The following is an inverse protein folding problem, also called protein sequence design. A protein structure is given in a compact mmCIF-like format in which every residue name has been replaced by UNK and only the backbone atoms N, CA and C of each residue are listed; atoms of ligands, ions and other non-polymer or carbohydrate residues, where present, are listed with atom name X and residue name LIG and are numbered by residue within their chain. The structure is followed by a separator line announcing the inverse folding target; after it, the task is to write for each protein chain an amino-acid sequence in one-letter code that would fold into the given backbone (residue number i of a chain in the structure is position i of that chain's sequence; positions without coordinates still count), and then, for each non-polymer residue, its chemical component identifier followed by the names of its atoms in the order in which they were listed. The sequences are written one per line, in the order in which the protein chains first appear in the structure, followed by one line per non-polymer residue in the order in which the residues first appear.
data_IF_997142115511
#
_entry.id   IF_997142115511
#
_cell.length_a   1.000
_cell.length_b   1.000
_cell.length_c   1.000
_cell.angle_alpha   90.00
_cell.angle_beta   90.00
_cell.angle_gamma   90.00
#
_symmetry.space_group_name_H-M   'P 1'
#
loop_
_entity.id
_entity.type
_entity.pdbx_description
1 polymer ?
#
# COMPACT_ATOMS: atom_id res chain seq x y z
N UNK A 1 -32.40 36.71 -23.55
CA UNK A 1 -30.85 37.32 -24.51
C UNK A 1 -30.73 35.84 -25.13
N UNK A 2 -30.13 36.04 -26.82
CA UNK A 2 -29.80 35.25 -27.08
C UNK A 2 -28.34 35.20 -26.60
N UNK A 3 -28.15 33.63 -26.76
CA UNK A 3 -26.43 33.43 -26.08
C UNK A 3 -25.93 34.27 -27.65
N UNK A 4 -24.73 34.97 -27.00
CA UNK A 4 -23.85 35.26 -28.46
C UNK A 4 -23.07 34.35 -28.88
N UNK A 5 -22.74 33.73 -29.86
CA UNK A 5 -22.33 33.27 -30.48
C UNK A 5 -20.85 33.52 -30.57
N UNK A 6 -19.90 33.23 -29.87
CA UNK A 6 -18.72 33.72 -29.80
C UNK A 6 -17.95 33.14 -30.86
N UNK A 7 -17.90 33.67 -32.05
CA UNK A 7 -16.91 33.13 -33.18
C UNK A 7 -15.79 32.38 -33.04
N UNK A 8 -16.13 30.98 -33.74
CA UNK A 8 -14.89 29.73 -33.16
C UNK A 8 -13.81 30.46 -33.13
N UNK A 9 -13.02 31.14 -33.80
CA UNK A 9 -11.50 31.90 -33.91
C UNK A 9 -11.40 32.62 -32.55
N UNK A 10 -12.58 33.54 -32.08
CA UNK A 10 -11.95 34.21 -31.44
C UNK A 10 -11.68 33.13 -29.78
N UNK A 11 -12.80 32.42 -29.69
CA UNK A 11 -12.94 31.37 -28.67
C UNK A 11 -11.21 30.52 -28.64
N UNK A 12 -10.91 30.03 -29.83
CA UNK A 12 -9.48 29.39 -30.05
C UNK A 12 -8.15 30.30 -29.41
N UNK A 13 -9.38 31.63 -30.23
CA UNK A 13 -8.03 32.77 -29.58
C UNK A 13 -7.19 32.72 -28.04
N UNK A 14 -8.83 32.82 -27.50
CA UNK A 14 -8.52 33.20 -25.96
C UNK A 14 -7.73 32.13 -25.18
N UNK A 15 -8.38 30.54 -25.41
CA UNK A 15 -8.15 29.44 -25.11
C UNK A 15 -6.05 29.46 -25.52
N UNK A 16 -5.98 29.99 -26.65
CA UNK A 16 -4.59 29.46 -26.71
C UNK A 16 -3.68 30.86 -26.29
N UNK A 17 -4.29 32.00 -26.37
CA UNK A 17 -3.71 33.47 -24.85
C UNK A 17 -3.55 32.46 -23.78
N UNK A 18 -4.75 31.70 -22.99
CA UNK A 18 -4.36 30.91 -21.70
C UNK A 18 -3.57 30.27 -21.93
N UNK A 19 -3.31 29.45 -22.65
CA UNK A 19 -1.99 28.57 -22.27
C UNK A 19 -0.69 29.27 -22.54
N UNK A 20 -0.63 30.31 -23.39
CA UNK A 20 0.66 31.08 -23.92
C UNK A 20 1.38 31.86 -22.10
N UNK A 21 -0.10 32.00 -21.51
CA UNK A 21 0.46 32.75 -20.52
C UNK A 21 0.50 32.12 -19.39
N UNK A 22 0.93 30.51 -19.44
CA UNK A 22 1.39 29.71 -18.41
C UNK A 22 0.37 30.03 -17.53
N UNK A 23 -1.05 30.15 -17.54
CA UNK A 23 -2.03 30.10 -16.69
C UNK A 23 -2.28 28.68 -15.34
N UNK A 24 -1.59 27.58 -16.02
CA UNK A 24 -2.01 26.36 -15.69
C UNK A 24 -3.17 25.99 -16.30
N UNK A 25 -3.79 24.50 -15.36
CA UNK A 25 -4.47 23.68 -15.81
C UNK A 25 -6.01 23.75 -15.65
N UNK A 26 -5.91 24.90 -14.24
CA UNK A 26 -7.31 25.48 -13.85
C UNK A 26 -8.19 26.38 -14.24
N UNK A 27 -7.02 27.30 -15.20
CA UNK A 27 -7.22 28.88 -15.52
C UNK A 27 -7.77 28.27 -17.52
N UNK A 28 -6.92 27.47 -17.80
CA UNK A 28 -7.53 27.30 -19.39
C UNK A 28 -8.53 26.63 -19.27
N UNK A 29 -8.74 25.71 -17.97
CA UNK A 29 -10.51 25.18 -18.54
C UNK A 29 -11.45 25.95 -17.51
N UNK A 30 -11.11 26.78 -17.07
CA UNK A 30 -11.80 28.65 -16.72
C UNK A 30 -12.45 28.76 -17.99
N UNK A 31 -11.24 28.90 -18.96
CA UNK A 31 -11.32 29.90 -20.02
C UNK A 31 -12.21 29.10 -21.07
N UNK A 32 -12.29 27.77 -20.73
CA UNK A 32 -12.71 27.03 -21.88
C UNK A 32 -14.05 26.85 -21.24
N UNK A 33 -14.22 27.19 -20.42
CA UNK A 33 -15.58 27.13 -20.11
C UNK A 33 -16.39 28.45 -20.36
N UNK A 34 -15.89 29.60 -20.07
CA UNK A 34 -16.34 30.63 -20.53
C UNK A 34 -16.61 30.64 -21.81
N UNK A 35 -15.56 30.74 -22.42
CA UNK A 35 -16.05 30.89 -23.94
C UNK A 35 -16.73 30.07 -24.41
N UNK A 36 -17.29 28.68 -23.71
CA UNK A 36 -17.92 27.66 -24.33
C UNK A 36 -19.48 28.04 -24.04
N UNK A 37 -19.15 28.53 -22.82
CA UNK A 37 -20.78 29.09 -22.18
C UNK A 37 -21.21 28.09 -21.19
N UNK A 38 -20.68 26.50 -21.03
CA UNK A 38 -20.46 25.47 -20.83
C UNK A 38 -20.22 24.73 -19.19
N UNK A 39 -20.77 24.10 -18.47
CA UNK A 39 -19.05 23.94 -17.43
C UNK A 39 -18.81 23.13 -18.53
N UNK A 40 -17.21 22.93 -17.82
CA UNK A 40 -16.22 21.97 -18.36
C UNK A 40 -15.87 21.53 -17.10
N UNK A 41 -14.87 20.17 -16.85
CA UNK A 41 -14.77 19.57 -15.84
C UNK A 41 -12.67 18.70 -16.51
N UNK A 42 -12.20 18.94 -16.26
CA UNK A 42 -10.96 17.54 -16.46
C UNK A 42 -10.49 16.25 -15.56
N UNK A 43 -10.56 15.54 -15.60
CA UNK A 43 -10.84 14.45 -15.02
C UNK A 43 -9.28 13.37 -15.22
N UNK A 44 -8.61 13.08 -14.50
CA UNK A 44 -7.49 12.53 -14.41
C UNK A 44 -7.69 10.69 -14.58
N UNK A 45 -6.97 10.12 -15.00
CA UNK A 45 -7.14 8.72 -15.47
C UNK A 45 -7.58 7.91 -14.13
N UNK A 46 -7.11 8.49 -12.92
CA UNK A 46 -7.40 7.89 -11.54
C UNK A 46 -9.07 8.24 -11.17
N UNK A 47 -9.86 9.25 -11.35
CA UNK A 47 -11.25 9.56 -11.82
C UNK A 47 -11.12 10.69 -10.24
N UNK A 48 -9.71 11.76 -10.25
CA UNK A 48 -9.55 13.04 -9.82
C UNK A 48 -9.76 14.30 -10.62
N UNK A 49 -10.71 14.90 -10.02
CA UNK A 49 -10.93 15.98 -10.64
C UNK A 49 -9.52 16.96 -10.87
N UNK A 50 -9.12 16.85 -12.08
CA UNK A 50 -7.53 17.99 -12.24
C UNK A 50 -8.01 19.37 -12.48
N UNK A 51 -8.94 19.29 -13.11
CA UNK A 51 -9.13 20.99 -13.31
C UNK A 51 -11.27 21.41 -13.54
N UNK A 52 -11.86 22.66 -13.24
CA UNK A 52 -13.48 22.45 -13.60
C UNK A 52 -13.19 24.14 -13.63
N UNK A 53 -14.60 24.28 -14.51
CA UNK A 53 -14.90 25.77 -14.77
C UNK A 53 -16.56 25.98 -15.18
N UNK A 54 -17.35 27.28 -14.80
CA UNK A 54 -18.40 27.02 -14.87
C UNK A 54 -19.33 26.09 -14.03
N UNK A 55 -18.94 26.16 -12.65
CA UNK A 55 -19.52 24.90 -11.73
C UNK A 55 -20.29 26.13 -10.46
N UNK A 56 -20.36 27.49 -10.91
CA UNK A 56 -20.92 28.80 -9.81
C UNK A 56 -22.44 27.70 -9.47
N UNK A 57 -22.86 27.93 -8.65
CA UNK A 57 -23.99 27.08 -8.34
C UNK A 57 -25.04 28.90 -7.65
N UNK A 58 -25.98 28.94 -8.10
CA UNK A 58 -26.86 29.73 -7.21
C UNK A 58 -27.33 29.22 -6.00
N UNK A 59 -27.52 29.85 -4.83
CA UNK A 59 -27.84 29.00 -3.90
C UNK A 59 -29.44 28.14 -3.88
N UNK A 60 -29.91 29.33 -4.63
CA UNK A 60 -31.46 29.10 -5.12
C UNK A 60 -31.20 27.68 -6.45
N UNK A 61 -30.79 26.77 -6.64
CA UNK A 61 -31.06 26.22 -7.50
C UNK A 61 -30.72 25.01 -7.12
N UNK A 62 -32.14 24.23 -7.29
CA UNK A 62 -32.84 22.80 -6.88
C UNK A 62 -32.97 21.72 -8.26
N UNK A 63 -31.55 22.00 -9.51
CA UNK A 63 -31.65 21.58 -10.73
C UNK A 63 -31.10 20.14 -10.30
N UNK A 64 -31.29 18.78 -10.81
CA UNK A 64 -30.61 17.81 -10.85
C UNK A 64 -28.79 18.10 -11.17
N UNK A 65 -28.61 18.82 -11.70
CA UNK A 65 -26.98 19.20 -11.97
C UNK A 65 -26.48 20.00 -10.66
N UNK A 66 -27.55 20.85 -10.16
CA UNK A 66 -26.57 21.73 -9.01
C UNK A 66 -26.84 21.06 -8.17
N UNK A 67 -27.75 19.78 -7.33
CA UNK A 67 -27.63 18.69 -6.29
C UNK A 67 -26.52 17.80 -6.45
N UNK A 68 -26.36 17.18 -7.75
CA UNK A 68 -25.22 15.83 -8.03
C UNK A 68 -23.48 17.18 -7.93
N UNK A 69 -23.71 18.38 -8.37
CA UNK A 69 -22.59 19.44 -8.29
C UNK A 69 -22.00 19.40 -6.76
N UNK A 70 -23.25 19.90 -6.08
CA UNK A 70 -23.07 19.78 -4.47
C UNK A 70 -22.38 18.57 -3.98
N UNK A 71 -23.12 17.57 -4.35
CA UNK A 71 -22.49 16.24 -3.63
C UNK A 71 -21.69 15.47 -4.54
N UNK A 72 -20.96 16.32 -5.35
CA UNK A 72 -19.73 15.51 -5.88
C UNK A 72 -18.70 16.54 -5.59
N UNK A 73 -18.42 17.95 -5.47
CA UNK A 73 -17.59 18.92 -5.04
C UNK A 73 -17.55 19.34 -3.41
N UNK A 74 -18.53 18.92 -2.41
CA UNK A 74 -18.66 18.75 -1.02
C UNK A 74 -17.51 17.71 -0.55
N UNK A 75 -17.24 16.63 -1.11
CA UNK A 75 -16.30 15.34 -0.43
C UNK A 75 -15.07 15.43 -0.95
N UNK A 76 -14.30 16.38 -1.49
CA UNK A 76 -12.60 16.24 -1.98
C UNK A 76 -12.69 16.38 -3.54
N UNK A 77 -11.43 16.04 -3.63
CA UNK A 77 -10.78 16.14 -5.38
C UNK A 77 -11.07 15.14 -6.07
N UNK A 78 -11.97 14.24 -6.01
CA UNK A 78 -12.43 13.10 -6.66
C UNK A 78 -13.40 13.21 -6.63
N UNK A 79 -14.01 11.90 -7.85
CA UNK A 79 -14.85 11.64 -8.20
C UNK A 79 -15.27 10.93 -7.25
N UNK A 80 -16.77 10.44 -7.15
CA UNK A 80 -17.75 9.92 -6.04
C UNK A 80 -17.76 8.22 -6.49
N UNK A 81 -18.08 7.53 -5.94
CA UNK A 81 -17.41 5.82 -6.23
C UNK A 81 -19.29 5.70 -6.99
N UNK A 82 -20.34 6.52 -6.64
CA UNK A 82 -21.11 6.20 -7.92
C UNK A 82 -20.88 6.56 -8.99
N UNK A 83 -20.46 7.68 -9.16
CA UNK A 83 -19.87 7.86 -10.75
C UNK A 83 -18.76 7.75 -11.27
N UNK A 84 -17.88 7.02 -10.26
CA UNK A 84 -17.23 6.19 -10.93
C UNK A 84 -18.00 4.97 -11.92
N UNK A 85 -18.46 4.00 -10.55
CA UNK A 85 -19.44 3.08 -11.37
C UNK A 85 -20.24 3.14 -12.05
N UNK A 86 -20.91 4.13 -12.61
CA UNK A 86 -21.79 4.60 -13.55
C UNK A 86 -20.79 4.90 -14.72
N UNK A 87 -19.54 5.50 -14.73
CA UNK A 87 -18.40 5.65 -15.84
C UNK A 87 -18.31 4.37 -16.25
N UNK A 88 -17.68 3.44 -15.05
CA UNK A 88 -17.27 1.94 -15.83
C UNK A 88 -18.87 0.84 -16.32
N UNK A 89 -19.84 0.93 -15.77
CA UNK A 89 -20.91 0.24 -16.15
C UNK A 89 -21.43 0.86 -17.81
N UNK A 90 -21.08 2.09 -17.99
CA UNK A 90 -21.71 2.70 -19.01
C UNK A 90 -20.65 1.94 -20.06
N UNK A 91 -19.43 1.73 -19.88
CA UNK A 91 -18.49 1.38 -20.88
C UNK A 91 -17.35 2.59 -21.40
N UNK A 92 -17.79 3.87 -20.68
CA UNK A 92 -17.69 4.99 -21.33
C UNK A 92 -16.30 5.41 -21.14
N UNK A 93 -15.66 4.70 -21.30
CA UNK A 93 -13.47 4.96 -20.49
C UNK A 93 -13.22 4.13 -21.99
N UNK A 94 -13.84 3.09 -22.03
CA UNK A 94 -13.34 1.88 -23.94
C UNK A 94 -13.97 2.64 -24.83
N UNK A 95 -15.27 3.90 -24.63
CA UNK A 95 -15.28 3.83 -26.32
C UNK A 95 -14.74 5.32 -26.17
N UNK A 96 -14.39 6.40 -25.21
CA UNK A 96 -13.74 7.64 -25.05
C UNK A 96 -12.28 6.78 -25.89
N UNK A 97 -11.63 5.66 -25.15
CA UNK A 97 -10.46 5.36 -25.56
C UNK A 97 -10.01 5.07 -27.32
N UNK A 98 -10.82 4.38 -27.91
CA UNK A 98 -10.90 4.53 -28.94
C UNK A 98 -11.19 5.27 -30.00
N UNK A 99 -12.59 6.41 -29.15
CA UNK A 99 -12.63 7.71 -30.34
C UNK A 99 -11.71 8.26 -30.89
N UNK A 100 -11.99 9.02 -31.91
CA UNK A 100 -11.23 9.81 -32.84
C UNK A 100 -11.51 11.14 -32.45
N UNK A 101 -12.36 11.46 -31.62
CA UNK A 101 -13.19 12.42 -31.50
C UNK A 101 -14.27 12.62 -30.32
N UNK A 102 -14.32 13.94 -30.06
CA UNK A 102 -15.09 13.87 -28.64
C UNK A 102 -16.83 13.33 -29.34
N UNK A 103 -17.15 12.49 -27.93
CA UNK A 103 -18.71 11.89 -27.87
C UNK A 103 -19.41 12.49 -27.36
N UNK A 104 -20.32 12.91 -27.59
CA UNK A 104 -21.95 13.35 -27.37
C UNK A 104 -22.80 12.17 -26.79
N UNK A 105 -23.56 12.26 -25.55
CA UNK A 105 -23.77 11.27 -24.90
C UNK A 105 -24.87 11.96 -23.68
N UNK A 106 -26.23 11.26 -23.76
CA UNK A 106 -26.77 11.56 -22.73
C UNK A 106 -26.41 10.97 -21.28
N UNK A 107 -25.99 11.97 -20.33
CA UNK A 107 -25.67 11.14 -18.97
C UNK A 107 -27.00 11.45 -17.70
N UNK A 108 -26.81 9.99 -17.26
CA UNK A 108 -27.96 9.81 -16.39
C UNK A 108 -27.81 10.34 -15.20
N UNK A 109 -26.88 10.61 -14.76
CA UNK A 109 -26.67 11.21 -13.50
C UNK A 109 -26.94 12.91 -13.51
N UNK A 110 -26.06 13.56 -14.70
CA UNK A 110 -26.76 15.11 -14.81
C UNK A 110 -28.08 15.22 -15.36
N UNK A 111 -28.56 14.32 -15.52
CA UNK A 111 -29.95 14.31 -16.46
C UNK A 111 -29.66 15.36 -17.60
N UNK A 112 -28.55 15.31 -18.09
CA UNK A 112 -28.14 16.11 -19.41
C UNK A 112 -27.30 15.85 -20.28
N UNK A 113 -27.07 16.11 -21.22
CA UNK A 113 -26.17 15.73 -22.72
C UNK A 113 -24.72 16.28 -22.00
N UNK A 114 -23.19 15.43 -22.47
CA UNK A 114 -22.72 15.35 -21.77
C UNK A 114 -21.87 15.28 -23.27
N UNK A 115 -20.72 16.03 -23.84
CA UNK A 115 -19.08 16.00 -24.75
C UNK A 115 -18.26 15.83 -24.36
N UNK A 116 -17.56 14.22 -24.75
CA UNK A 116 -16.33 14.11 -23.55
C UNK A 116 -15.21 13.37 -24.62
N UNK A 117 -14.32 14.03 -24.13
CA UNK A 117 -13.28 13.09 -25.19
C UNK A 117 -11.82 12.58 -24.03
N UNK A 118 -10.79 12.12 -24.57
CA UNK A 118 -9.85 11.20 -24.09
C UNK A 118 -9.11 12.29 -23.83
N UNK A 119 -8.08 12.79 -23.30
CA UNK A 119 -6.50 13.71 -23.42
C UNK A 119 -5.66 12.85 -23.59
N UNK A 120 -5.26 13.15 -25.22
CA UNK A 120 -4.27 11.38 -25.57
C UNK A 120 -2.92 12.40 -26.13
N UNK A 121 -1.63 11.63 -25.57
CA UNK A 121 -0.51 12.15 -26.16
C UNK A 121 0.31 10.87 -26.15
N UNK A 122 1.17 10.81 -27.28
CA UNK A 122 1.69 9.62 -28.02
C UNK A 122 1.26 8.27 -27.99
N UNK A 123 -0.12 8.74 -28.00
CA UNK A 123 -1.05 7.27 -27.90
C UNK A 123 -1.44 7.13 -26.53
N UNK A 124 -1.17 7.60 -25.13
CA UNK A 124 -1.05 7.37 -24.06
C UNK A 124 -2.36 8.35 -23.52
N UNK A 125 -3.26 7.97 -22.49
CA UNK A 125 -4.45 8.57 -22.24
C UNK A 125 -3.75 9.13 -21.00
N UNK A 126 -3.87 10.16 -20.82
CA UNK A 126 -3.64 11.31 -19.37
C UNK A 126 -5.11 11.57 -18.82
N UNK A 127 -6.03 11.74 -19.57
CA UNK A 127 -6.72 11.68 -18.90
C UNK A 127 -8.88 12.05 -19.64
N UNK A 128 -9.46 12.51 -19.16
CA UNK A 128 -10.32 12.86 -20.00
C UNK A 128 -11.33 14.30 -19.73
N UNK A 129 -11.11 15.06 -20.94
CA UNK A 129 -12.38 16.44 -20.55
C UNK A 129 -13.71 15.74 -21.11
N UNK A 130 -14.70 16.77 -20.00
CA UNK A 130 -16.21 16.03 -20.04
C UNK A 130 -16.99 17.95 -20.05
N UNK A 131 -17.71 18.46 -21.26
CA UNK A 131 -18.75 19.59 -21.25
C UNK A 131 -20.10 19.26 -20.73
N UNK A 132 -20.87 20.25 -20.23
CA UNK A 132 -21.83 19.12 -19.87
C UNK A 132 -22.91 20.43 -20.42
N UNK A 133 -24.22 19.78 -21.37
CA UNK A 133 -25.33 21.02 -22.06
C UNK A 133 -26.25 21.15 -20.64
N UNK A 134 -25.61 22.52 -20.04
CA UNK A 134 -26.51 22.85 -18.84
C UNK A 134 -27.04 24.43 -19.73
N UNK A 135 -26.26 25.48 -20.13
CA UNK A 135 -26.41 26.30 -20.42
C UNK A 135 -27.18 26.99 -21.54
N UNK A 136 -26.67 26.30 -22.51
CA UNK A 136 -27.12 26.30 -24.01
C UNK A 136 -26.64 24.86 -24.81
N UNK A 137 -28.00 24.45 -25.80
CA UNK A 137 -27.47 22.83 -26.42
C UNK A 137 -26.15 23.06 -27.20
N UNK A 138 -25.07 22.01 -27.53
CA UNK A 138 -24.21 21.63 -27.82
C UNK A 138 -24.83 21.98 -29.64
N UNK A 139 -23.69 23.25 -30.32
CA UNK A 139 -23.89 23.13 -31.85
C UNK A 139 -22.29 22.70 -32.57
N UNK A 140 -21.96 22.32 -33.48
CA UNK A 140 -21.11 21.99 -34.20
C UNK A 140 -19.93 23.19 -33.75
N UNK A 141 -20.36 24.71 -33.62
CA UNK A 141 -19.20 25.21 -33.57
C UNK A 141 -18.39 24.85 -31.57
N UNK A 142 -18.95 24.30 -30.99
CA UNK A 142 -18.71 23.81 -29.49
C UNK A 142 -17.77 22.62 -29.90
N UNK A 143 -18.26 21.73 -30.29
CA UNK A 143 -17.29 20.53 -31.41
C UNK A 143 -16.30 20.93 -31.30
N UNK A 144 -15.97 21.75 -32.32
CA UNK A 144 -14.82 22.39 -32.64
C UNK A 144 -13.88 23.20 -31.83
N UNK A 145 -14.09 23.61 -30.93
CA UNK A 145 -13.59 24.77 -29.71
C UNK A 145 -13.36 23.77 -28.56
N UNK A 146 -14.15 22.67 -28.46
CA UNK A 146 -13.83 21.74 -27.57
C UNK A 146 -12.45 20.37 -27.97
N UNK A 147 -12.63 20.05 -28.84
CA UNK A 147 -11.65 19.24 -29.70
C UNK A 147 -10.56 20.20 -29.52
N UNK A 148 -10.30 21.02 -29.91
CA UNK A 148 -9.50 22.32 -29.49
C UNK A 148 -8.66 22.09 -28.46
N UNK A 149 -9.90 22.69 -27.42
CA UNK A 149 -9.23 22.58 -25.86
C UNK A 149 -8.65 21.40 -25.26
N UNK A 150 -8.80 19.96 -25.66
CA UNK A 150 -8.37 18.89 -25.48
C UNK A 150 -7.32 18.99 -25.97
N UNK A 151 -6.85 19.50 -26.82
CA UNK A 151 -5.27 19.34 -27.46
C UNK A 151 -4.24 20.25 -27.25
N UNK A 152 -5.35 20.93 -26.48
CA UNK A 152 -4.11 21.99 -26.18
C UNK A 152 -3.97 21.49 -24.10
N UNK A 153 -5.75 21.32 -23.40
CA UNK A 153 -5.10 20.26 -22.50
C UNK A 153 -3.63 19.03 -22.82
N UNK A 154 -3.78 18.58 -23.71
CA UNK A 154 -2.77 17.62 -23.99
C UNK A 154 -1.26 18.08 -23.99
N UNK A 155 -1.02 19.50 -24.18
CA UNK A 155 0.23 20.43 -23.61
C UNK A 155 0.33 20.53 -22.51
N UNK A 156 -1.04 21.43 -22.28
CA UNK A 156 -0.49 21.60 -20.36
C UNK A 156 -0.23 20.34 -19.97
N UNK A 157 -0.58 19.27 -20.08
CA UNK A 157 -0.83 18.38 -18.86
C UNK A 157 0.71 17.80 -19.21
N UNK A 158 2.00 17.66 -20.46
CA UNK A 158 3.41 17.87 -20.80
C UNK A 158 4.08 18.29 -20.17
N UNK A 159 3.74 19.86 -19.75
CA UNK A 159 4.67 20.55 -19.09
C UNK A 159 4.46 20.41 -17.68
N UNK A 160 3.17 19.79 -17.01
CA UNK A 160 3.28 19.84 -15.34
C UNK A 160 3.51 18.07 -15.22
N UNK A 161 4.45 17.90 -15.29
CA UNK A 161 5.27 16.05 -14.86
C UNK A 161 4.19 15.11 -15.36
N UNK A 162 2.62 15.20 -15.39
CA UNK A 162 1.67 14.54 -15.65
C UNK A 162 1.79 13.32 -16.99
N UNK A 163 3.03 13.58 -17.73
CA UNK A 163 3.63 13.00 -18.74
C UNK A 163 4.63 11.15 -17.67
N UNK A 164 4.73 11.87 -16.66
CA UNK A 164 5.60 10.50 -15.39
C UNK A 164 4.29 9.66 -15.50
N UNK A 165 2.63 9.65 -16.10
CA UNK A 165 2.06 9.05 -16.19
C UNK A 165 1.73 7.47 -17.43
N UNK A 166 3.17 7.96 -18.45
CA UNK A 166 2.87 7.18 -19.28
C UNK A 166 4.57 6.52 -19.90
N UNK A 167 5.19 6.79 -18.27
CA UNK A 167 6.47 5.89 -18.29
C UNK A 167 6.39 4.19 -17.64
N UNK A 168 7.88 4.48 -17.15
CA UNK A 168 8.40 3.10 -16.39
C UNK A 168 7.97 3.92 -15.01
N UNK A 169 7.77 5.29 -14.61
CA UNK A 169 7.24 5.79 -13.51
C UNK A 169 5.91 5.21 -13.02
N UNK A 170 4.82 5.03 -14.02
CA UNK A 170 3.70 5.13 -13.65
C UNK A 170 3.23 4.06 -12.36
N UNK A 171 3.64 2.81 -12.13
CA UNK A 171 3.79 1.86 -11.16
C UNK A 171 4.13 1.94 -9.93
N UNK A 172 5.63 3.01 -9.61
CA UNK A 172 5.94 3.69 -8.24
C UNK A 172 4.94 4.44 -7.86
N UNK A 173 4.95 5.50 -8.65
CA UNK A 173 4.01 6.87 -8.06
C UNK A 173 2.36 6.12 -7.92
N UNK A 174 1.56 5.26 -8.80
CA UNK A 174 0.50 4.76 -8.19
C UNK A 174 0.54 3.78 -6.96
N UNK A 175 1.57 3.28 -6.77
CA UNK A 175 1.80 2.47 -5.34
C UNK A 175 2.35 3.64 -4.11
N UNK A 176 3.37 4.71 -4.71
CA UNK A 176 3.23 5.85 -3.54
C UNK A 176 1.18 6.55 -2.71
N UNK A 177 0.40 6.64 -4.28
CA UNK A 177 -0.82 7.33 -3.68
C UNK A 177 -1.64 6.22 -3.17
N UNK A 178 -1.39 5.03 -3.22
CA UNK A 178 -2.22 3.96 -2.61
C UNK A 178 -1.74 3.46 -1.30
N UNK A 179 -0.44 3.92 -1.01
CA UNK A 179 0.19 4.39 0.05
C UNK A 179 -0.33 5.38 1.09
N UNK A 180 -0.43 6.25 0.58
CA UNK A 180 -1.19 7.78 1.04
C UNK A 180 -2.73 7.59 1.24
N UNK A 181 -3.49 6.25 0.65
CA UNK A 181 -4.62 5.77 1.14
C UNK A 181 -5.72 6.56 0.44
N UNK A 182 -4.95 7.43 -0.71
CA UNK A 182 -5.95 8.54 -1.84
C UNK A 182 -6.74 7.55 -2.78
N UNK A 183 -6.61 6.21 -2.58
CA UNK A 183 -7.48 5.51 -3.29
C UNK A 183 -8.33 4.05 -2.62
N UNK A 184 -9.12 4.80 -1.81
CA UNK A 184 -9.88 3.87 -1.20
C UNK A 184 -10.79 3.17 -1.62
N UNK A 185 -11.09 3.44 -3.07
CA UNK A 185 -12.09 2.56 -4.29
C UNK A 185 -11.59 1.46 -4.01
N UNK A 186 -12.07 -0.22 -3.95
CA UNK A 186 -11.36 -1.42 -4.61
C UNK A 186 -11.44 -1.41 -6.37
N UNK A 187 -12.45 -0.95 -7.02
CA UNK A 187 -12.89 -0.86 -8.39
C UNK A 187 -11.90 0.17 -8.76
N UNK A 188 -11.84 1.28 -8.57
CA UNK A 188 -10.64 2.39 -9.40
C UNK A 188 -9.57 1.78 -8.48
N UNK A 189 -9.18 1.17 -7.72
CA UNK A 189 -7.74 0.81 -7.52
C UNK A 189 -7.83 -0.58 -8.76
N UNK A 190 -8.27 -1.34 -8.83
CA UNK A 190 -8.25 -2.65 -9.60
C UNK A 190 -8.09 -1.88 -10.88
N UNK A 191 -8.70 -0.93 -11.50
CA UNK A 191 -8.55 -0.67 -12.49
C UNK A 191 -7.37 0.36 -13.01
N UNK A 192 -6.96 1.11 -11.82
CA UNK A 192 -5.63 1.27 -11.72
C UNK A 192 -4.58 0.67 -12.02
N UNK A 193 -4.46 -0.43 -11.56
CA UNK A 193 -3.39 -1.34 -11.48
C UNK A 193 -3.58 -1.69 -13.25
N UNK A 194 -4.44 -2.16 -13.47
CA UNK A 194 -4.73 -2.53 -14.96
C UNK A 194 -3.83 -1.51 -16.10
N UNK A 195 -4.28 0.04 -16.17
CA UNK A 195 -3.67 1.06 -16.71
C UNK A 195 -1.92 1.38 -16.09
N UNK A 196 -1.82 0.88 -14.99
CA UNK A 196 -0.01 0.65 -14.75
C UNK A 196 0.82 -0.78 -15.37
N UNK A 197 -0.23 -1.17 -15.99
CA UNK A 197 0.42 -2.53 -16.33
C UNK A 197 0.84 -3.69 -15.44
N UNK A 198 0.21 -3.81 -14.16
CA UNK A 198 0.02 -4.39 -13.48
C UNK A 198 -1.31 -5.41 -13.04
N UNK A 199 -1.11 -6.85 -13.11
CA UNK A 199 -1.77 -7.35 -13.23
C UNK A 199 -1.64 -8.31 -11.98
N UNK A 200 -2.29 -7.98 -10.55
CA UNK A 200 -1.60 -8.75 -9.88
C UNK A 200 -2.57 -9.82 -9.60
N UNK A 201 -1.80 -11.26 -9.24
CA UNK A 201 -2.27 -12.25 -8.81
C UNK A 201 -2.78 -12.28 -7.49
N UNK A 202 -3.48 -13.22 -6.70
CA UNK A 202 -4.66 -13.43 -5.88
C UNK A 202 -3.94 -13.11 -4.51
N UNK A 203 -2.50 -13.24 -4.98
CA UNK A 203 -1.76 -12.84 -3.19
C UNK A 203 -0.89 -11.93 -3.03
N UNK A 204 -1.06 -10.81 -2.26
CA UNK A 204 -0.44 -9.73 -2.47
C UNK A 204 0.32 -9.39 -0.99
N UNK A 205 1.72 -9.05 -0.97
CA UNK A 205 2.86 -8.83 0.16
C UNK A 205 3.69 -7.51 0.12
N UNK A 206 3.61 -6.90 1.25
CA UNK A 206 3.74 -5.84 1.18
C UNK A 206 5.64 -6.31 1.59
N UNK A 207 6.75 -5.47 0.84
CA UNK A 207 7.82 -5.90 1.31
C UNK A 207 8.97 -4.30 1.73
N UNK A 208 8.97 -4.02 2.82
CA UNK A 208 9.68 -2.84 3.11
C UNK A 208 11.01 -3.05 3.54
N UNK A 209 12.15 -2.20 2.93
CA UNK A 209 13.42 -2.43 2.62
C UNK A 209 13.69 -0.91 3.40
N UNK A 210 14.55 -1.00 4.34
CA UNK A 210 14.98 -0.02 5.44
C UNK A 210 16.62 -0.07 5.84
N UNK A 211 17.57 0.52 5.95
CA UNK A 211 18.79 1.07 6.02
C UNK A 211 19.33 0.41 7.73
N UNK A 212 19.97 0.61 7.83
CA UNK A 212 20.19 -0.54 8.89
C UNK A 212 20.84 0.95 9.73
N UNK A 213 21.84 1.79 9.44
CA UNK A 213 22.55 2.79 10.25
C UNK A 213 21.71 4.19 9.64
N UNK A 214 20.95 4.50 8.76
CA UNK A 214 20.92 5.75 8.13
C UNK A 214 19.80 6.22 7.44
N UNK A 215 18.96 7.09 6.56
CA UNK A 215 17.98 6.77 5.60
C UNK A 215 18.62 6.53 4.15
N UNK A 216 17.89 5.74 3.38
CA UNK A 216 18.18 5.47 1.85
C UNK A 216 18.05 6.58 1.42
N UNK A 217 19.25 6.32 0.17
CA UNK A 217 19.59 7.74 -0.40
C UNK A 217 18.68 7.70 -1.98
N UNK A 218 17.77 8.55 -2.43
CA UNK A 218 17.19 8.52 -3.51
C UNK A 218 18.02 7.59 -4.59
N UNK A 219 19.49 7.95 -4.97
CA UNK A 219 20.21 7.29 -5.80
C UNK A 219 20.69 5.11 -5.17
N UNK A 220 20.72 5.52 -3.99
CA UNK A 220 21.05 3.90 -3.75
C UNK A 220 19.53 3.32 -4.14
N UNK A 221 18.68 4.26 -3.34
CA UNK A 221 17.08 2.99 -3.67
C UNK A 221 17.05 3.20 -5.38
N UNK A 222 17.23 3.96 -6.43
CA UNK A 222 16.74 3.68 -7.86
C UNK A 222 18.03 2.28 -7.78
N UNK A 223 19.42 2.17 -7.63
CA UNK A 223 20.41 1.15 -7.47
C UNK A 223 19.95 -0.19 -7.40
N UNK A 224 19.17 -0.26 -5.83
CA UNK A 224 18.52 -1.13 -5.19
C UNK A 224 16.85 -1.65 -6.03
N UNK A 225 16.38 -0.71 -6.24
CA UNK A 225 15.16 -1.21 -7.19
C UNK A 225 14.99 -1.65 -8.39
N UNK A 226 16.66 -1.24 -9.05
CA UNK A 226 17.21 -1.89 -10.28
C UNK A 226 17.53 -3.22 -10.34
N UNK A 227 18.40 -2.96 -9.00
CA UNK A 227 18.67 -4.99 -8.74
C UNK A 227 17.38 -6.07 -8.75
N UNK A 228 16.07 -5.27 -8.14
CA UNK A 228 14.96 -5.77 -7.62
C UNK A 228 13.97 -5.99 -8.59
N UNK A 229 13.81 -5.04 -9.25
CA UNK A 229 12.66 -5.12 -10.57
C UNK A 229 12.76 -6.02 -11.63
N UNK A 230 13.59 -6.46 -11.76
CA UNK A 230 13.81 -8.02 -12.88
C UNK A 230 13.99 -9.24 -12.14
N UNK A 231 14.10 -9.38 -10.80
CA UNK A 231 13.98 -10.37 -10.00
C UNK A 231 12.42 -10.87 -9.68
N UNK A 232 11.99 -9.61 -9.16
CA UNK A 232 10.60 -9.67 -8.50
C UNK A 232 9.85 -9.49 -9.70
N UNK A 233 9.13 -10.11 -10.17
CA UNK A 233 8.44 -10.29 -11.19
C UNK A 233 7.21 -10.19 -10.81
N UNK A 234 5.92 -9.47 -11.16
CA UNK A 234 4.89 -8.91 -10.64
C UNK A 234 4.76 -7.99 -9.57
N UNK A 235 5.90 -6.94 -9.55
CA UNK A 235 5.45 -6.32 -8.24
C UNK A 235 5.96 -4.43 -8.80
N UNK A 236 5.68 -3.83 -7.60
CA UNK A 236 5.46 -2.34 -7.82
C UNK A 236 6.27 -1.95 -6.67
N UNK A 237 7.25 -1.32 -7.24
CA UNK A 237 9.02 -0.82 -6.24
C UNK A 237 8.69 0.57 -5.80
N UNK A 238 8.67 1.32 -5.13
CA UNK A 238 8.69 2.98 -5.18
C UNK A 238 9.15 3.14 -3.87
N UNK A 239 9.73 4.64 -4.05
CA UNK A 239 10.68 5.02 -2.18
C UNK A 239 9.04 6.10 -2.10
N UNK A 240 8.86 5.69 -0.76
CA UNK A 240 7.98 5.95 0.12
C UNK A 240 8.55 6.22 1.83
N UNK A 241 8.22 7.54 1.96
CA UNK A 241 8.61 7.92 3.36
C UNK A 241 10.29 7.76 4.18
N UNK A 242 11.30 7.92 2.99
CA UNK A 242 12.86 7.17 2.78
C UNK A 242 13.03 5.62 3.12
N UNK A 243 11.74 4.94 2.75
CA UNK A 243 11.93 3.40 2.53
C UNK A 243 11.71 3.38 0.96
N UNK A 244 12.29 2.00 0.69
CA UNK A 244 12.00 0.96 -0.55
C UNK A 244 11.00 -0.10 -0.29
N UNK A 245 9.85 0.25 -0.73
CA UNK A 245 8.49 -0.15 -0.65
C UNK A 245 8.13 -0.92 -1.91
N UNK A 246 7.79 -2.40 -1.64
CA UNK A 246 7.54 -3.07 -2.79
C UNK A 246 6.17 -3.75 -2.87
N UNK A 247 4.98 -3.29 -3.60
CA UNK A 247 4.24 -4.68 -3.44
C UNK A 247 4.07 -6.09 -4.43
N UNK A 248 4.38 -7.02 -3.99
CA UNK A 248 4.52 -7.78 -4.80
C UNK A 248 3.43 -9.02 -4.58
N UNK A 249 2.85 -9.42 -5.70
CA UNK A 249 1.79 -10.01 -6.06
C UNK A 249 1.95 -11.68 -6.53
N UNK A 250 1.81 -12.68 -5.84
CA UNK A 250 1.89 -14.13 -6.02
C UNK A 250 1.08 -15.19 -6.02
N UNK A 251 1.16 -16.40 -6.81
CA UNK A 251 -0.50 -17.19 -6.36
C UNK A 251 -0.41 -17.55 -4.68
N UNK A 252 -1.85 -17.92 -4.41
CA UNK A 252 -2.28 -17.94 -3.32
C UNK A 252 -1.12 -18.86 -2.28
N UNK A 253 -0.26 -18.19 -1.51
CA UNK A 253 0.04 -19.26 -0.53
C UNK A 253 0.14 -18.00 0.89
N UNK A 254 0.22 -18.96 2.03
CA UNK A 254 -0.20 -18.63 3.55
C UNK A 254 1.92 -17.55 3.59
N UNK A 255 2.64 -17.82 2.46
CA UNK A 255 3.97 -17.03 3.17
C UNK A 255 4.45 -17.03 1.47
N UNK A 256 5.09 -15.60 1.54
CA UNK A 256 5.97 -15.62 -0.08
C UNK A 256 7.25 -16.69 -0.46
N UNK A 257 6.92 -16.42 -1.83
CA UNK A 257 8.16 -17.97 -2.07
C UNK A 257 9.21 -17.69 -1.64
N UNK A 258 9.81 -18.79 -1.34
CA UNK A 258 11.49 -19.17 -1.14
C UNK A 258 12.63 -18.51 -1.50
N UNK A 259 11.79 -18.53 -3.02
CA UNK A 259 12.99 -18.20 -3.82
C UNK A 259 12.96 -16.55 -3.84
N UNK A 260 11.89 -15.89 -3.66
CA UNK A 260 11.77 -14.17 -3.58
C UNK A 260 12.48 -13.99 -2.08
N UNK A 261 12.13 -14.85 -1.38
CA UNK A 261 13.28 -14.27 0.07
C UNK A 261 14.69 -14.64 0.09
N UNK A 262 15.21 -16.08 -1.14
CA UNK A 262 16.44 -15.94 -0.99
C UNK A 262 16.82 -14.69 -1.93
N UNK A 263 16.39 -13.96 -3.05
CA UNK A 263 16.99 -13.02 -3.61
C UNK A 263 16.41 -11.72 -2.64
N UNK A 264 15.58 -11.57 -1.82
CA UNK A 264 15.37 -10.50 -0.85
C UNK A 264 16.52 -10.66 0.61
N UNK A 265 17.05 -11.79 1.16
CA UNK A 265 18.03 -11.90 1.73
C UNK A 265 19.34 -11.64 0.93
N UNK A 266 19.65 -11.65 -0.44
CA UNK A 266 20.73 -11.49 -1.07
C UNK A 266 21.31 -10.08 -1.17
N UNK A 267 19.76 -9.39 -1.57
CA UNK A 267 20.31 -7.67 -1.72
C UNK A 267 19.93 -7.12 -0.36
N UNK A 268 19.66 -7.76 0.55
CA UNK A 268 19.90 -7.14 2.18
C UNK A 268 21.01 -7.02 2.86
N UNK A 269 21.81 -8.11 2.31
CA UNK A 269 23.11 -8.44 3.06
C UNK A 269 23.99 -7.32 1.80
N UNK A 270 23.94 -7.50 0.49
CA UNK A 270 24.87 -6.70 -0.19
C UNK A 270 24.79 -5.42 -0.41
N UNK A 271 23.68 -4.79 0.36
CA UNK A 271 23.16 -3.31 0.98
C UNK A 271 23.00 -2.60 2.14
N UNK A 272 23.28 -3.71 2.99
CA UNK A 272 23.50 -3.87 4.16
C UNK A 272 21.92 -3.06 4.91
N UNK A 273 20.56 -3.40 4.70
CA UNK A 273 19.68 -3.56 4.60
C UNK A 273 18.62 -4.57 5.49
N UNK A 274 18.11 -4.07 6.46
CA UNK A 274 16.53 -4.61 6.95
C UNK A 274 15.69 -4.66 5.77
N UNK A 275 14.96 -6.14 6.33
CA UNK A 275 13.53 -6.42 4.80
C UNK A 275 12.06 -7.17 6.29
N UNK A 276 11.64 -5.99 5.67
CA UNK A 276 10.31 -6.85 6.30
C UNK A 276 9.12 -7.06 5.38
N UNK A 277 8.42 -8.26 6.06
CA UNK A 277 7.83 -8.80 5.11
C UNK A 277 6.40 -8.85 5.75
N UNK A 278 5.02 -8.23 4.91
CA UNK A 278 3.89 -8.49 6.00
C UNK A 278 3.07 -9.45 5.64
N UNK A 279 1.98 -9.68 6.19
CA UNK A 279 1.10 -11.22 5.86
C UNK A 279 0.56 -11.02 4.71
N UNK A 280 -0.42 -12.07 4.12
CA UNK A 280 -0.52 -12.23 3.07
C UNK A 280 -2.49 -11.22 3.03
N UNK A 281 -2.28 -10.79 1.91
CA UNK A 281 -3.39 -10.06 1.73
C UNK A 281 -4.17 -9.78 0.28
N UNK A 282 -6.00 -9.65 0.33
CA UNK A 282 -5.98 -9.76 -1.37
C UNK A 282 -6.79 -8.37 -2.00
N UNK A 283 -6.86 -7.36 -1.16
CA UNK A 283 -7.26 -5.82 -1.29
C UNK A 283 -6.11 -5.03 -1.80
N UNK A 284 -5.90 -4.65 -2.36
CA UNK A 284 -4.73 -3.55 -2.66
C UNK A 284 -4.65 -2.19 -1.76
N UNK A 285 -6.43 -1.84 -1.74
CA UNK A 285 -6.48 -0.97 -1.02
C UNK A 285 -6.03 -0.67 0.92
N UNK A 286 -5.42 -2.14 1.25
CA UNK A 286 -5.14 -2.66 2.36
C UNK A 286 -3.44 -2.01 2.37
N UNK A 287 -2.69 -2.12 1.31
CA UNK A 287 -1.50 -2.00 1.39
C UNK A 287 -0.72 -1.31 2.03
N UNK A 288 -1.64 -0.06 2.80
CA UNK A 288 -1.08 0.98 3.86
C UNK A 288 -0.97 -0.10 5.18
N UNK A 289 -1.66 -0.28 5.59
CA UNK A 289 -2.05 -1.66 6.94
C UNK A 289 -0.97 -2.43 6.61
N UNK A 290 -0.44 -3.12 5.39
CA UNK A 290 0.82 -4.12 5.50
C UNK A 290 2.06 -3.64 5.61
N UNK A 291 2.01 -2.06 4.69
CA UNK A 291 3.20 -1.66 4.99
C UNK A 291 3.58 -1.59 7.03
N UNK A 292 2.54 -1.28 7.67
CA UNK A 292 2.82 -0.92 8.95
C UNK A 292 2.95 -2.46 9.32
N UNK A 293 2.70 -3.62 9.11
CA UNK A 293 3.12 -5.40 9.71
C UNK A 293 4.79 -5.57 9.27
N UNK A 294 4.93 -5.14 7.40
CA UNK A 294 6.62 -4.81 7.45
C UNK A 294 7.13 -4.24 8.07
N UNK A 295 6.84 -2.88 8.10
CA UNK A 295 7.44 -1.81 9.34
C UNK A 295 7.63 -2.76 10.59
N UNK A 296 6.54 -3.20 11.10
CA UNK A 296 6.86 -3.86 12.60
C UNK A 296 7.32 -5.02 12.31
N UNK A 297 7.50 -5.88 11.81
CA UNK A 297 8.33 -6.85 11.35
C UNK A 297 10.15 -6.78 11.55
N UNK A 298 10.51 -5.68 10.60
CA UNK A 298 11.98 -5.11 10.86
C UNK A 298 12.09 -4.80 12.63
N UNK A 299 11.11 -3.96 13.02
CA UNK A 299 11.19 -3.09 14.30
C UNK A 299 11.27 -4.15 15.63
N UNK A 300 10.44 -5.31 15.62
CA UNK A 300 10.55 -6.56 16.40
C UNK A 300 12.35 -7.57 16.12
N UNK A 301 12.03 -7.63 14.99
CA UNK A 301 13.05 -8.71 14.51
C UNK A 301 14.49 -7.97 14.47
N UNK A 302 14.63 -7.03 13.89
CA UNK A 302 16.12 -6.53 14.05
C UNK A 302 16.83 -6.58 15.53
N UNK A 303 15.61 -5.88 16.49
CA UNK A 303 15.84 -6.02 17.99
C UNK A 303 16.06 -7.38 18.76
N UNK A 304 15.55 -8.27 18.02
CA UNK A 304 16.06 -10.31 18.74
C UNK A 304 17.15 -10.20 17.89
N UNK A 305 16.98 -10.15 16.32
CA UNK A 305 18.32 -10.53 16.15
C UNK A 305 19.95 -10.05 16.30
N UNK A 306 19.70 -9.06 16.89
CA UNK A 306 21.34 -9.13 17.34
C UNK A 306 21.58 -10.00 18.48
N UNK A 307 20.80 -10.91 18.56
CA UNK A 307 21.52 -12.08 19.42
C UNK A 307 21.54 -13.52 19.00
N UNK A 308 20.91 -13.93 17.72
CA UNK A 308 20.78 -15.18 17.36
C UNK A 308 21.33 -15.82 15.58
N UNK A 309 21.80 -14.12 15.03
CA UNK A 309 22.06 -14.99 13.58
C UNK A 309 21.98 -13.60 12.56
N UNK A 310 22.55 -13.36 11.22
CA UNK A 310 22.37 -12.25 10.32
C UNK A 310 21.56 -12.29 9.10
N UNK A 311 20.77 -12.39 10.12
CA UNK A 311 18.83 -12.29 9.28
C UNK A 311 18.46 -11.23 8.63
N UNK A 312 18.70 -10.43 7.59
CA UNK A 312 17.99 -9.72 7.33
C UNK A 312 16.62 -9.31 6.81
N UNK A 313 15.96 -10.41 6.98
CA UNK A 313 14.71 -10.53 6.24
C UNK A 313 13.47 -10.90 7.23
N UNK A 314 12.84 -10.21 7.72
CA UNK A 314 12.08 -10.52 8.96
C UNK A 314 10.21 -10.56 8.23
N UNK A 315 9.36 -11.84 8.49
CA UNK A 315 8.30 -12.03 8.63
C UNK A 315 7.27 -11.50 9.52
N UNK A 316 6.05 -10.72 9.29
CA UNK A 316 5.27 -10.05 10.18
C UNK A 316 4.63 -11.27 11.07
N UNK A 317 4.13 -12.37 10.40
CA UNK A 317 3.57 -13.35 11.27
C UNK A 317 4.23 -14.23 12.40
N UNK A 318 6.22 -13.80 11.93
CA UNK A 318 6.83 -14.67 13.11
C UNK A 318 6.72 -13.42 14.38
N UNK A 319 6.13 -12.12 13.87
CA UNK A 319 6.13 -10.98 15.49
C UNK A 319 4.78 -10.43 15.87
N UNK A 320 3.29 -10.92 15.42
CA UNK A 320 2.47 -10.39 15.54
C UNK A 320 2.06 -10.53 16.93
N UNK A 321 2.74 -11.43 17.70
CA UNK A 321 2.83 -11.80 19.36
C UNK A 321 3.52 -10.62 20.23
N UNK A 322 4.38 -9.83 19.64
CA UNK A 322 5.17 -8.79 20.03
C UNK A 322 4.73 -7.53 19.92
N UNK A 323 3.98 -7.34 18.71
CA UNK A 323 2.98 -6.07 18.68
C UNK A 323 1.83 -6.09 19.00
N UNK A 324 0.81 -7.33 19.50
CA UNK A 324 -0.08 -7.34 20.25
C UNK A 324 0.72 -7.10 21.97
N UNK A 325 2.11 -7.31 22.31
CA UNK A 325 2.20 -7.13 23.94
C UNK A 325 2.70 -5.74 23.50
N UNK A 326 2.89 -5.00 23.13
CA UNK A 326 3.43 -3.61 22.50
C UNK A 326 2.12 -2.94 23.25
N UNK A 327 1.48 -3.02 22.36
CA UNK A 327 -0.38 -2.77 22.39
C UNK A 327 -0.66 -2.75 23.63
N UNK A 328 -0.56 -3.59 24.36
CA UNK A 328 -1.13 -4.12 25.76
C UNK A 328 -0.14 -3.45 26.55
N UNK A 329 0.86 -3.45 26.51
CA UNK A 329 2.21 -3.01 27.42
C UNK A 329 1.85 -0.96 27.92
N UNK A 330 1.11 -0.50 26.61
CA UNK A 330 0.82 0.68 26.78
C UNK A 330 -0.27 1.01 27.77
N UNK A 331 -1.34 0.24 28.44
CA UNK A 331 -2.23 -0.15 29.19
C UNK A 331 -2.18 -0.41 30.23
N UNK A 332 -1.81 -1.51 30.56
CA UNK A 332 -1.29 -2.53 31.32
C UNK A 332 -0.01 -2.99 31.92
N UNK A 333 0.24 -3.10 33.24
CA UNK A 333 1.89 -4.11 33.29
C UNK A 333 1.70 -5.35 32.80
N UNK A 334 2.34 -5.94 31.51
CA UNK A 334 2.33 -7.26 31.47
C UNK A 334 3.06 -7.94 32.54
N UNK A 335 3.54 -7.94 33.15
CA UNK A 335 3.88 -9.19 34.36
C UNK A 335 3.18 -9.18 35.30
N UNK A 336 2.39 -8.70 35.50
CA UNK A 336 0.88 -9.27 36.31
C UNK A 336 0.05 -10.38 35.81
N UNK A 337 0.32 -10.52 34.24
CA UNK A 337 -0.14 -11.47 33.44
C UNK A 337 1.05 -12.45 32.94
N UNK A 338 1.96 -12.96 33.59
CA UNK A 338 3.06 -13.93 33.21
C UNK A 338 2.47 -15.17 34.50
N UNK A 339 2.61 -16.17 34.17
CA UNK A 339 2.20 -17.16 34.71
C UNK A 339 3.36 -17.22 36.07
N UNK A 340 2.48 -17.51 37.09
CA UNK A 340 3.34 -17.57 38.53
C UNK A 340 4.40 -18.56 38.46
N UNK A 341 4.70 -19.52 37.96
CA UNK A 341 5.61 -20.79 37.90
C UNK A 341 7.01 -20.21 37.28
N UNK A 342 6.69 -19.50 36.19
CA UNK A 342 7.32 -19.01 35.13
C UNK A 342 8.17 -17.98 35.76
N UNK A 343 7.08 -16.83 36.58
CA UNK A 343 7.95 -15.91 37.20
C UNK A 343 8.80 -16.92 38.80
N UNK A 344 8.58 -17.69 39.18
CA UNK A 344 9.09 -18.32 39.97
C UNK A 344 10.42 -18.99 39.55
N UNK A 345 10.44 -19.77 38.33
CA UNK A 345 11.54 -20.55 37.94
C UNK A 345 12.18 -18.95 37.45
N UNK A 346 12.29 -17.96 36.58
CA UNK A 346 12.97 -17.52 36.87
C UNK A 346 13.91 -16.65 37.96
N UNK A 347 12.72 -16.00 38.77
CA UNK A 347 13.82 -15.94 39.99
C UNK A 347 14.69 -16.92 40.63
N UNK A 348 14.48 -18.36 40.32
CA UNK A 348 15.18 -19.34 40.56
C UNK A 348 16.75 -19.13 39.42
N UNK A 349 16.21 -18.72 38.63
CA UNK A 349 17.75 -18.31 37.96
C UNK A 349 18.09 -17.81 38.47
N UNK A 350 18.03 -16.68 38.78
CA UNK A 350 18.70 -15.05 39.20
C UNK A 350 19.34 -15.68 40.38
N UNK A 351 19.19 -16.40 41.15
CA UNK A 351 19.81 -16.80 42.36
C UNK A 351 20.39 -17.57 42.66
N UNK A 352 20.31 -18.73 41.39
CA UNK A 352 21.71 -19.87 41.48
C UNK A 352 22.38 -19.84 39.94
N UNK A 353 21.88 -18.85 39.02
CA UNK A 353 23.31 -18.50 38.36
C UNK A 353 22.91 -19.94 37.32
N UNK A 354 21.15 -20.04 37.12
CA UNK A 354 21.12 -21.80 36.62
C UNK A 354 20.26 -20.88 35.28
N UNK A 355 19.96 -21.76 34.28
CA UNK A 355 19.42 -21.51 32.57
C UNK A 355 18.20 -22.02 32.60
N UNK A 356 17.53 -22.40 33.84
CA UNK A 356 15.96 -22.87 33.39
C UNK A 356 15.06 -22.59 32.98
N UNK A 357 15.02 -21.42 32.43
CA UNK A 357 13.79 -20.47 31.77
C UNK A 357 14.32 -20.83 30.44
N UNK A 358 15.57 -20.73 29.92
CA UNK A 358 15.88 -21.02 28.78
C UNK A 358 16.11 -22.10 28.26
N UNK A 359 16.38 -23.34 29.24
CA UNK A 359 16.11 -24.65 28.87
C UNK A 359 14.89 -24.90 28.37
N UNK A 360 13.33 -24.31 29.31
CA UNK A 360 12.27 -24.84 28.89
C UNK A 360 11.92 -24.31 27.99
N UNK A 361 12.46 -22.87 27.74
CA UNK A 361 12.00 -22.61 26.38
C UNK A 361 12.17 -23.12 24.78
N UNK A 362 13.94 -23.66 24.96
CA UNK A 362 14.03 -24.25 23.81
C UNK A 362 13.66 -25.77 23.67
N UNK A 363 13.09 -26.37 25.01
CA UNK A 363 12.36 -27.16 25.12
C UNK A 363 10.95 -27.93 24.24
N UNK A 364 10.19 -26.39 24.36
CA UNK A 364 8.59 -26.50 24.15
C UNK A 364 8.96 -25.93 22.50
N UNK A 365 10.09 -25.16 22.12
CA UNK A 365 10.10 -24.76 21.20
C UNK A 365 10.49 -25.40 20.01
N UNK A 366 11.47 -26.56 20.45
CA UNK A 366 11.76 -28.03 20.04
C UNK A 366 10.26 -28.99 19.96
N UNK A 367 9.05 -28.99 20.49
CA UNK A 367 7.90 -29.99 20.30
C UNK A 367 7.91 -30.49 21.83
N UNK A 368 9.06 -30.52 22.59
CA UNK A 368 9.18 -31.01 24.01
C UNK A 368 9.99 -32.58 23.36
N UNK A 369 10.96 -32.48 22.68
CA UNK A 369 12.25 -33.56 21.93
C UNK A 369 12.90 -33.25 22.69
N UNK A 370 13.50 -34.20 23.71
CA UNK A 370 14.65 -34.06 24.64
C UNK A 370 15.78 -34.61 23.72
N UNK A 371 16.10 -35.29 22.52
CA UNK A 371 17.08 -35.39 22.11
C UNK A 371 17.81 -34.13 20.91
N UNK A 372 16.46 -33.13 20.48
CA UNK A 372 16.99 -32.53 19.87
C UNK A 372 16.95 -31.33 20.45
N UNK A 373 16.52 -30.75 21.92
CA UNK A 373 16.57 -29.94 22.23
C UNK A 373 17.95 -30.33 23.17
N UNK A 374 18.58 -31.12 23.93
CA UNK A 374 20.28 -31.24 24.09
C UNK A 374 21.40 -31.48 22.66
N UNK A 375 20.84 -31.63 21.54
CA UNK A 375 21.72 -31.43 20.61
C UNK A 375 22.06 -29.55 20.49
N UNK A 376 20.73 -28.63 20.40
CA UNK A 376 20.68 -27.02 20.10
C UNK A 376 21.13 -26.61 21.40
N UNK A 377 20.87 -26.95 22.61
CA UNK A 377 21.54 -26.73 23.96
C UNK A 377 23.56 -27.46 23.91
N UNK A 378 23.64 -27.78 23.23
CA UNK A 378 25.03 -28.15 23.56
C UNK A 378 25.09 -28.99 24.85
N UNK A 379 24.09 -29.73 25.58
CA UNK A 379 23.77 -30.57 26.36
C UNK A 379 24.24 -31.79 26.35
N UNK A 380 24.91 -32.42 27.15
CA UNK A 380 24.76 -34.20 27.47
C UNK A 380 22.58 -34.31 27.36
N UNK A 381 22.62 -35.30 26.80
CA UNK A 381 21.19 -35.84 27.49
C UNK A 381 20.35 -36.01 28.70
N UNK A 382 21.42 -36.45 29.50
CA UNK A 382 21.52 -36.60 31.33
C UNK A 382 20.90 -35.18 31.80
N UNK A 383 21.74 -34.31 31.80
CA UNK A 383 22.04 -33.03 31.97
C UNK A 383 20.95 -32.39 31.39
N UNK A 384 20.38 -32.16 30.33
CA UNK A 384 18.92 -31.70 29.91
C UNK A 384 17.92 -32.77 30.69
N UNK A 385 17.22 -33.91 31.08
CA UNK A 385 16.85 -34.20 32.02
C UNK A 385 16.80 -33.91 33.08
N UNK A 386 17.59 -33.72 33.64
CA UNK A 386 18.02 -33.05 35.10
C UNK A 386 17.27 -31.84 35.23
N UNK A 387 18.02 -30.88 34.06
CA UNK A 387 17.01 -29.70 33.95
C UNK A 387 16.08 -29.44 34.02
N UNK A 388 15.05 -30.59 33.19
CA UNK A 388 13.93 -30.85 32.75
C UNK A 388 13.21 -30.92 34.10
N UNK A 389 13.71 -32.03 35.15
CA UNK A 389 13.17 -32.47 36.26
C UNK A 389 12.75 -31.44 37.14
N UNK A 390 14.28 -30.45 37.20
CA UNK A 390 13.93 -29.25 38.15
C UNK A 390 13.16 -28.39 37.99
N UNK A 391 12.66 -28.26 36.41
CA UNK A 391 11.93 -27.54 36.09
C UNK A 391 10.42 -27.96 36.81
N UNK A 392 9.97 -29.45 36.39
CA UNK A 392 9.05 -29.53 36.94
C UNK A 392 8.95 -29.41 37.85
N UNK A 393 9.70 -29.61 39.23
CA UNK A 393 9.51 -29.89 40.18
C UNK A 393 9.64 -28.02 40.64
N UNK A 394 10.17 -27.12 40.16
CA UNK A 394 10.10 -26.03 40.34
C UNK A 394 8.80 -25.09 40.35
N UNK A 395 8.34 -25.67 39.22
CA UNK A 395 6.89 -25.37 38.41
C UNK A 395 5.45 -26.01 38.74
N UNK A 396 6.09 -26.74 39.51
CA UNK A 396 4.57 -28.06 40.29
C UNK A 396 4.24 -28.40 38.96
N UNK A 397 4.66 -28.34 37.67
CA UNK A 397 3.94 -28.40 36.17
C UNK A 397 4.62 -30.27 35.92
N UNK A 398 3.79 -31.27 35.01
CA UNK A 398 4.49 -32.14 34.50
C UNK A 398 4.86 -31.78 32.97
N UNK A 399 4.96 -30.39 32.39
CA UNK A 399 5.21 -29.89 31.09
C UNK A 399 4.36 -30.47 30.20
N UNK A 400 3.25 -31.70 30.60
CA UNK A 400 2.01 -32.66 29.61
C UNK A 400 1.14 -31.65 28.72
N UNK A 401 0.55 -30.86 30.12
CA UNK A 401 -0.74 -30.05 29.01
C UNK A 401 -0.14 -28.87 28.22
N UNK A 402 -1.31 -29.08 26.74
CA UNK A 402 -0.70 -27.87 26.17
C UNK A 402 -1.04 -26.69 26.38
N UNK A 403 -2.25 -26.40 27.30
CA UNK A 403 -2.64 -25.04 27.93
C UNK A 403 -1.68 -24.50 28.79
N UNK A 404 -0.81 -25.15 29.50
CA UNK A 404 -0.17 -24.88 30.50
C UNK A 404 1.18 -24.06 30.20
N UNK A 405 1.54 -25.20 28.91
CA UNK A 405 2.95 -24.83 28.20
C UNK A 405 2.80 -23.80 27.05
N UNK A 406 1.63 -23.50 26.28
CA UNK A 406 1.06 -22.07 25.83
C UNK A 406 1.41 -21.00 26.62
N UNK A 407 0.51 -21.17 27.54
CA UNK A 407 0.72 -20.01 28.98
C UNK A 407 2.21 -20.02 29.30
N UNK A 408 2.96 -20.97 29.30
CA UNK A 408 4.55 -20.67 29.95
C UNK A 408 5.36 -19.98 28.38
N UNK A 409 4.73 -20.49 27.24
CA UNK A 409 5.57 -19.82 26.34
C UNK A 409 5.24 -18.72 26.49
N UNK A 410 4.01 -17.98 25.81
CA UNK A 410 3.53 -16.61 26.56
C UNK A 410 4.61 -15.68 27.49
N UNK A 411 4.23 -16.60 28.35
CA UNK A 411 4.93 -15.68 29.88
C UNK A 411 6.43 -15.41 29.68
N UNK A 412 7.32 -16.40 28.74
CA UNK A 412 8.35 -16.58 28.56
C UNK A 412 8.28 -15.56 27.51
N UNK A 413 7.73 -15.22 26.70
CA UNK A 413 7.61 -13.92 25.52
C UNK A 413 7.62 -12.61 25.75
N UNK A 414 6.70 -12.87 26.91
CA UNK A 414 6.28 -11.18 27.44
C UNK A 414 8.03 -11.13 28.73
N UNK A 415 8.21 -11.64 28.81
CA UNK A 415 10.12 -11.82 29.63
C UNK A 415 10.80 -11.51 28.52
N UNK A 416 10.61 -12.00 27.58
CA UNK A 416 11.82 -11.67 26.65
C UNK A 416 11.34 -9.97 26.02
N UNK A 417 10.50 -9.83 25.57
CA UNK A 417 10.00 -8.37 25.21
C UNK A 417 10.21 -7.46 26.33
N UNK A 418 10.07 -7.89 27.95
CA UNK A 418 9.99 -6.57 29.24
C UNK A 418 11.76 -6.08 28.96
N UNK A 419 12.47 -7.23 28.25
CA UNK A 419 13.92 -7.28 28.58
C UNK A 419 14.79 -7.87 30.10
N UNK A 420 13.59 -8.72 30.05
CA UNK A 420 14.36 -9.69 31.67
C UNK A 420 15.12 -10.94 31.06
N UNK A 421 14.75 -11.25 29.90
CA UNK A 421 15.56 -12.60 29.61
C UNK A 421 16.12 -11.87 28.09
N UNK A 422 17.54 -12.49 27.50
CA UNK A 422 17.51 -11.99 26.66
C UNK A 422 18.28 -13.59 25.68
N UNK A 423 17.11 -13.90 24.92
CA UNK A 423 17.30 -15.35 24.52
C UNK A 423 18.35 -15.22 23.60
N UNK A 424 18.98 -16.63 24.02
CA UNK A 424 20.12 -17.56 23.43
C UNK A 424 19.73 -18.31 22.20
N UNK A 425 18.56 -18.54 22.29
CA UNK A 425 18.01 -19.55 21.19
C UNK A 425 17.39 -18.77 20.25
N UNK A 426 17.48 -19.66 19.11
CA UNK A 426 16.52 -18.99 17.68
C UNK A 426 15.13 -19.06 18.09
N UNK A 427 14.10 -18.37 17.93
CA UNK A 427 12.87 -18.90 17.13
C UNK A 427 13.20 -19.61 15.84
N UNK A 428 12.36 -20.70 16.04
CA UNK A 428 12.01 -21.90 14.83
C UNK A 428 11.49 -20.74 13.72
N UNK A 429 12.14 -20.34 12.74
CA UNK A 429 11.67 -19.83 11.57
C UNK A 429 10.97 -21.30 10.74
N UNK A 430 10.09 -20.88 10.06
CA UNK A 430 9.08 -21.57 8.96
C UNK A 430 9.79 -22.46 8.34
N UNK A 431 11.21 -21.80 8.04
CA UNK A 431 11.99 -22.95 7.02
C UNK A 431 12.20 -24.24 7.81
N UNK A 432 12.45 -24.04 9.31
CA UNK A 432 12.24 -25.74 10.04
C UNK A 432 11.44 -26.41 10.18
N UNK A 433 9.68 -25.73 9.38
CA UNK A 433 8.79 -26.70 9.44
C UNK A 433 8.70 -27.35 7.85
N UNK A 434 9.70 -27.19 7.12
CA UNK A 434 8.98 -27.56 5.60
C UNK A 434 10.31 -28.40 5.26
N UNK A 435 11.05 -29.22 6.55
CA UNK A 435 11.94 -30.29 6.34
C UNK A 435 11.32 -31.40 6.83
N UNK A 436 9.89 -31.50 6.75
CA UNK A 436 9.50 -32.47 6.93
C UNK A 436 8.74 -32.98 5.54
N UNK A 437 9.19 -33.62 4.87
CA UNK A 437 8.58 -35.09 3.67
C UNK A 437 9.51 -36.02 3.70
#
# INVERSE_FOLDING_TARGET
MQPSTTDTSTAKQALLEALLNDAGLKNLTQTASTVMGNPVLVVDPVYRYAARGGFELDDADDSPFAAITRAELSEGDMLQDEAVRYIIKCGLDEEIARSTGPLTRYNDMFRLNTMTDAIKVHGTCLGRAMMIERNHAFGDSDREVFEFFVRLLAQELQKGGFLSLGGPQQGPYFLSRLLDDEIPNPITCTRKMQLVGFAPLPALYVVCLLKKDSQLEAREAESIRGQLQPLLHHSLITMYEGELVALVSRPPSTQLPANDEAILARVAATNNLFIGISNEFSQATDVRSHLNQARAAIRYGSTFTKILEDTHVYRYCEYTYMEMLDICNDHINLINYCHPAIWALWKHDQSHDSELVETLFAFMQHSCNTARTAAILSLHKNTLLYRINRIKEITGNDLASGEDLFLFHLSIRTLIYLGFLEPRIKPRTSADLHCRK
#
